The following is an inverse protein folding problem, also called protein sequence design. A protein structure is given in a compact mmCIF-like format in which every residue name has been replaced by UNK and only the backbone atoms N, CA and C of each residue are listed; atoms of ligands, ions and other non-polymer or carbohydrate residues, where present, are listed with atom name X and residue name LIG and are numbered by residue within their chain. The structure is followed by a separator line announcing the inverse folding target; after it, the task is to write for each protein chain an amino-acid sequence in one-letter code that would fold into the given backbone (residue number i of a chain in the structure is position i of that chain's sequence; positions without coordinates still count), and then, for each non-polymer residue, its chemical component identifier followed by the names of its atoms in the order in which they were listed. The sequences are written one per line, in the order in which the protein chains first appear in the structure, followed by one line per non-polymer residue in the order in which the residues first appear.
data_IF_540519947737
#
_entry.id   IF_540519947737
#
_cell.length_a   1.000
_cell.length_b   1.000
_cell.length_c   1.000
_cell.angle_alpha   90.00
_cell.angle_beta   90.00
_cell.angle_gamma   90.00
#
_symmetry.space_group_name_H-M   'P 1'
#
loop_
_entity.id
_entity.type
_entity.pdbx_description
1 polymer ?
#
# COMPACT_ATOMS: atom_id res chain seq x y z
N UNK A 1 10.21 39.01 -15.68
CA UNK A 1 9.23 38.47 -14.55
C UNK A 1 9.08 36.60 -13.84
N UNK A 2 9.75 36.34 -12.84
CA UNK A 2 9.45 35.32 -12.49
C UNK A 2 7.75 35.05 -12.36
N UNK A 3 7.54 33.95 -12.80
CA UNK A 3 5.85 33.02 -12.83
C UNK A 3 5.75 33.19 -11.28
N UNK A 4 5.04 33.67 -10.64
CA UNK A 4 4.15 33.74 -9.38
C UNK A 4 3.87 32.17 -9.52
N UNK A 5 4.42 31.55 -8.27
CA UNK A 5 3.60 29.89 -7.96
C UNK A 5 2.69 30.21 -7.98
N UNK A 6 1.55 29.87 -8.24
CA UNK A 6 -0.02 29.00 -8.49
C UNK A 6 0.07 27.84 -7.49
N UNK A 7 0.18 28.34 -6.23
CA UNK A 7 -0.32 26.89 -5.08
C UNK A 7 -1.76 26.43 -5.52
N UNK A 8 -2.43 27.46 -6.28
CA UNK A 8 -3.89 26.60 -6.52
C UNK A 8 -3.80 26.08 -7.88
N UNK A 9 -2.75 25.92 -8.42
CA UNK A 9 -2.92 25.08 -9.55
C UNK A 9 -2.11 23.74 -9.21
N UNK A 10 -1.24 23.81 -7.89
CA UNK A 10 -0.43 22.91 -7.55
C UNK A 10 -1.60 21.78 -6.45
N UNK A 11 -2.32 22.61 -6.14
CA UNK A 11 -3.37 21.69 -5.45
C UNK A 11 -4.44 20.82 -6.26
N UNK A 12 -4.86 21.62 -7.51
CA UNK A 12 -5.53 20.82 -8.71
C UNK A 12 -4.96 19.81 -8.95
N UNK A 13 -3.42 20.13 -9.08
CA UNK A 13 -2.41 18.88 -9.60
C UNK A 13 -2.36 17.60 -9.39
N UNK A 14 -2.03 18.12 -7.91
CA UNK A 14 -2.41 17.24 -6.76
C UNK A 14 -3.65 15.96 -6.38
N UNK A 15 -4.88 17.17 -6.62
CA UNK A 15 -5.83 16.01 -6.92
C UNK A 15 -5.75 15.30 -7.89
N UNK A 16 -5.61 16.00 -9.05
CA UNK A 16 -5.76 15.23 -10.33
C UNK A 16 -5.10 13.48 -10.35
N UNK A 17 -3.77 13.57 -9.78
CA UNK A 17 -2.83 12.44 -9.41
C UNK A 17 -3.90 11.67 -8.92
N UNK A 18 -4.04 12.13 -7.07
CA UNK A 18 -5.28 10.99 -6.24
C UNK A 18 -6.51 10.43 -7.52
N UNK A 19 -7.25 11.21 -8.32
CA UNK A 19 -7.60 10.77 -9.17
C UNK A 19 -7.73 9.83 -10.23
N UNK A 20 -6.39 9.94 -10.64
CA UNK A 20 -5.15 9.22 -11.46
C UNK A 20 -5.67 7.59 -11.10
N UNK A 21 -5.05 7.75 -9.75
CA UNK A 21 -4.50 6.63 -8.59
C UNK A 21 -6.26 5.73 -8.42
N UNK A 22 -7.25 6.95 -8.24
CA UNK A 22 -8.04 6.01 -7.75
C UNK A 22 -9.37 5.69 -9.00
N UNK A 23 -8.83 6.18 -10.03
CA UNK A 23 -9.67 5.86 -11.58
C UNK A 23 -8.73 4.00 -12.00
N UNK A 24 -7.17 3.87 -11.76
CA UNK A 24 -7.00 3.26 -11.66
C UNK A 24 -6.72 2.02 -10.97
N UNK A 25 -6.88 2.16 -9.68
CA UNK A 25 -7.65 1.71 -8.38
C UNK A 25 -9.07 0.20 -8.78
N UNK A 26 -9.99 1.75 -9.19
CA UNK A 26 -10.70 1.15 -9.97
C UNK A 26 -10.97 0.06 -11.18
N UNK A 27 -10.07 0.65 -12.27
CA UNK A 27 -9.97 -0.41 -13.26
C UNK A 27 -9.22 -2.08 -12.92
N UNK A 28 -8.33 -1.69 -11.83
CA UNK A 28 -8.15 -3.21 -11.47
C UNK A 28 -9.12 -4.03 -10.79
N UNK A 29 -9.62 -3.32 -10.05
CA UNK A 29 -11.07 -4.08 -9.34
C UNK A 29 -12.00 -4.51 -10.03
N UNK A 30 -12.70 -3.58 -11.30
CA UNK A 30 -13.41 -4.12 -12.68
C UNK A 30 -13.16 -5.14 -13.53
N UNK A 31 -11.42 -5.31 -13.79
CA UNK A 31 -10.74 -6.13 -14.33
C UNK A 31 -9.57 -6.83 -13.63
N UNK A 32 -9.76 -7.33 -12.78
CA UNK A 32 -9.29 -8.07 -12.06
C UNK A 32 -8.35 -9.47 -12.22
N UNK A 33 -6.85 -9.01 -12.45
CA UNK A 33 -6.10 -10.32 -13.50
C UNK A 33 -4.60 -10.22 -12.51
N UNK A 34 -4.94 -11.29 -11.56
CA UNK A 34 -3.36 -11.74 -10.77
C UNK A 34 -2.35 -11.46 -11.57
N UNK A 35 -2.37 -11.89 -12.22
CA UNK A 35 -0.71 -11.76 -13.20
C UNK A 35 -0.09 -10.45 -13.53
N UNK A 36 -1.00 -9.30 -13.97
CA UNK A 36 -1.21 -8.10 -14.24
C UNK A 36 -1.14 -7.40 -12.70
N UNK A 37 -1.01 -7.34 -11.75
CA UNK A 37 -1.20 -7.07 -10.31
C UNK A 37 0.82 -5.74 -10.62
N UNK A 38 1.55 -6.95 -10.65
CA UNK A 38 2.87 -6.47 -10.63
C UNK A 38 3.10 -5.39 -11.75
N UNK A 39 2.32 -5.21 -13.15
CA UNK A 39 2.26 -4.03 -13.85
C UNK A 39 1.65 -2.97 -13.22
N UNK A 40 0.10 -3.29 -12.73
CA UNK A 40 -0.24 -2.07 -12.00
C UNK A 40 0.06 -1.45 -11.20
N UNK A 41 1.08 -1.94 -10.09
CA UNK A 41 1.85 -1.65 -8.78
C UNK A 41 2.91 -0.85 -9.75
N UNK A 42 3.49 -0.94 -10.13
CA UNK A 42 4.58 -0.05 -11.17
C UNK A 42 4.03 0.97 -11.80
N UNK A 43 3.19 0.99 -11.93
CA UNK A 43 2.13 2.05 -12.95
C UNK A 43 1.46 2.80 -11.76
N UNK A 44 1.13 2.15 -11.01
CA UNK A 44 0.53 2.81 -9.54
C UNK A 44 1.60 3.91 -9.07
N UNK A 45 2.73 3.07 -8.63
CA UNK A 45 3.78 3.87 -8.08
C UNK A 45 4.30 4.86 -8.93
N UNK A 46 3.85 4.79 -10.25
CA UNK A 46 4.72 6.33 -11.53
C UNK A 46 3.93 7.30 -11.21
N UNK A 47 2.20 7.36 -10.66
CA UNK A 47 1.51 8.48 -10.08
C UNK A 47 1.87 8.86 -9.04
N UNK A 48 2.16 8.15 -8.04
CA UNK A 48 2.44 8.43 -6.39
C UNK A 48 3.65 9.24 -6.81
N UNK A 49 5.14 8.76 -7.34
CA UNK A 49 6.27 9.39 -7.38
C UNK A 49 5.97 10.87 -8.20
N UNK A 50 5.23 10.80 -9.14
CA UNK A 50 5.14 11.84 -9.82
C UNK A 50 4.52 13.16 -9.09
N UNK A 51 3.52 12.98 -8.14
CA UNK A 51 2.56 13.82 -7.37
C UNK A 51 3.76 14.18 -6.33
N UNK A 52 4.68 13.19 -5.20
CA UNK A 52 5.76 13.20 -4.82
C UNK A 52 6.66 14.68 -5.41
N UNK A 53 7.01 14.40 -6.61
CA UNK A 53 8.43 15.50 -7.11
C UNK A 53 7.45 16.52 -7.48
N UNK A 54 6.30 16.65 -7.52
CA UNK A 54 5.59 17.69 -7.67
C UNK A 54 5.45 18.52 -6.63
N UNK A 55 4.68 17.98 -4.98
CA UNK A 55 4.50 18.79 -4.09
C UNK A 55 6.34 19.06 -3.32
N UNK A 56 7.25 18.08 -3.64
CA UNK A 56 8.79 18.88 -3.67
C UNK A 56 8.90 20.02 -4.04
N UNK A 57 8.60 20.15 -5.57
CA UNK A 57 8.91 21.32 -5.91
C UNK A 57 7.94 22.48 -5.71
N UNK A 58 6.92 22.09 -4.97
CA UNK A 58 6.01 23.27 -4.60
C UNK A 58 6.65 23.65 -2.86
N UNK A 59 6.97 22.72 -2.27
CA UNK A 59 7.44 22.95 -0.85
C UNK A 59 8.90 23.62 -1.53
N UNK A 60 10.07 23.35 -2.22
CA UNK A 60 11.13 24.13 -2.36
C UNK A 60 10.99 25.70 -3.03
N UNK A 61 9.78 25.92 -3.42
CA UNK A 61 9.15 27.30 -3.84
C UNK A 61 8.87 27.88 -2.50
N UNK A 62 7.98 27.50 -2.06
CA UNK A 62 7.81 27.95 -0.91
C UNK A 62 8.63 28.56 0.26
N UNK A 63 9.56 28.00 0.38
CA UNK A 63 10.51 28.06 0.92
C UNK A 63 11.39 29.51 0.68
N UNK A 64 11.19 29.62 -0.86
CA UNK A 64 12.08 30.90 -1.31
C UNK A 64 11.48 32.53 -1.73
N UNK A 65 9.61 31.91 -1.09
CA UNK A 65 8.65 33.49 -1.30
C UNK A 65 8.63 33.67 -0.27
N UNK A 66 8.97 35.33 -0.06
CA UNK A 66 8.48 35.72 0.67
C UNK A 66 7.06 36.34 1.22
N UNK A 67 6.02 36.50 0.39
CA UNK A 67 4.98 36.64 0.76
C UNK A 67 3.56 35.64 0.13
N UNK A 68 3.40 34.52 0.56
CA UNK A 68 2.81 33.43 -0.26
C UNK A 68 1.18 33.95 -0.28
N UNK A 69 0.10 33.85 -0.84
CA UNK A 69 -0.81 33.93 -1.35
C UNK A 69 -2.03 33.69 0.01
N UNK A 70 -1.67 32.37 0.55
CA UNK A 70 -2.15 32.63 2.08
C UNK A 70 -0.84 31.72 3.22
N UNK A 71 -1.17 31.23 4.18
CA UNK A 71 -0.38 31.01 5.13
C UNK A 71 0.60 29.95 4.89
N UNK A 72 1.60 29.80 5.04
CA UNK A 72 2.44 28.73 4.97
C UNK A 72 2.63 27.58 5.53
N UNK A 73 1.73 27.54 6.33
CA UNK A 73 1.00 26.08 7.55
C UNK A 73 0.22 25.80 6.45
N UNK A 74 -0.48 26.16 6.23
CA UNK A 74 -1.69 25.83 5.13
C UNK A 74 -1.82 25.19 4.05
N UNK A 75 -0.78 25.91 3.24
CA UNK A 75 -0.07 25.60 1.94
C UNK A 75 0.94 24.14 1.80
N UNK A 76 1.48 24.26 3.51
CA UNK A 76 2.27 22.67 3.71
C UNK A 76 1.49 21.41 4.36
N UNK A 77 0.63 22.43 4.88
CA UNK A 77 -0.62 20.97 5.31
C UNK A 77 -1.72 20.93 4.10
N UNK A 78 -1.98 21.39 3.73
CA UNK A 78 -3.06 21.24 2.57
C UNK A 78 -2.12 20.53 1.39
N UNK A 79 -1.01 20.81 0.88
CA UNK A 79 -0.01 19.74 0.04
C UNK A 79 0.46 18.55 0.33
N UNK A 80 0.72 18.31 2.17
CA UNK A 80 1.03 17.04 2.22
C UNK A 80 -0.66 16.24 2.37
N UNK A 81 -1.60 16.87 3.03
CA UNK A 81 -3.20 15.92 2.61
C UNK A 81 -3.20 15.52 1.59
N UNK A 82 -3.26 16.29 0.20
CA UNK A 82 -3.77 15.95 -0.97
C UNK A 82 -2.69 14.29 -1.08
N UNK A 83 -1.24 14.84 -1.04
CA UNK A 83 -0.38 13.82 -1.51
C UNK A 83 -0.50 12.14 -0.59
N UNK A 84 -1.06 12.37 0.34
CA UNK A 84 -1.72 11.19 1.82
C UNK A 84 -2.39 9.97 0.61
N UNK A 85 -3.60 11.29 -0.02
CA UNK A 85 -4.56 10.67 -0.76
C UNK A 85 -4.07 9.59 -1.78
N UNK A 86 -3.37 9.96 -2.36
CA UNK A 86 -2.41 8.90 -3.69
C UNK A 86 -1.30 7.93 -3.00
N UNK A 87 -0.96 8.07 -1.98
CA UNK A 87 -0.08 7.23 -0.91
C UNK A 87 -1.01 5.98 -0.40
N UNK A 88 -2.07 6.64 0.05
CA UNK A 88 -3.23 5.58 0.97
C UNK A 88 -3.87 4.58 -0.68
N UNK A 89 -3.96 5.22 -1.86
CA UNK A 89 -4.49 4.51 -2.89
C UNK A 89 -3.06 3.62 -3.39
N UNK A 90 -2.40 3.75 -3.50
CA UNK A 90 -1.39 3.01 -3.98
C UNK A 90 -0.79 1.86 -2.41
N UNK A 91 -1.15 1.85 -1.28
CA UNK A 91 -0.88 1.55 -0.38
C UNK A 91 -2.11 0.03 -0.51
N UNK A 92 -3.72 0.52 -0.52
CA UNK A 92 -4.43 -0.26 -0.78
C UNK A 92 -3.90 -1.99 -1.98
N UNK A 93 -3.46 -1.10 -3.12
CA UNK A 93 -2.84 -2.00 -4.20
C UNK A 93 -1.63 -2.77 -3.92
N UNK A 94 -0.65 -2.31 -3.24
CA UNK A 94 0.33 -3.39 -2.34
C UNK A 94 -0.36 -4.25 -1.51
N UNK A 95 -0.97 -3.95 -0.70
CA UNK A 95 -2.14 -4.99 0.21
C UNK A 95 -2.78 -6.02 -0.56
N UNK A 96 -3.22 -5.34 -1.77
CA UNK A 96 -4.16 -6.44 -2.44
C UNK A 96 -3.48 -7.67 -3.28
N UNK A 97 -1.75 -7.02 -3.62
CA UNK A 97 -1.25 -8.23 -4.35
C UNK A 97 0.15 -9.16 -3.32
N UNK A 98 -0.26 -8.51 -2.12
CA UNK A 98 0.34 -9.06 -0.83
C UNK A 98 -0.65 -10.66 -0.71
N UNK A 99 -1.73 -10.07 -0.64
CA UNK A 99 -2.43 -11.23 -0.80
C UNK A 99 -2.99 -12.05 -1.38
N UNK A 100 -2.48 -11.85 -2.60
CA UNK A 100 -2.59 -12.15 -4.05
C UNK A 100 -1.58 -13.29 -4.04
N UNK A 101 -0.19 -12.80 -4.06
CA UNK A 101 0.57 -14.16 -3.57
C UNK A 101 0.71 -14.86 -2.61
N UNK A 102 0.32 -14.63 -1.22
CA UNK A 102 -0.09 -15.74 -0.37
C UNK A 102 -1.18 -16.72 -0.60
N UNK A 103 -2.15 -16.90 -0.90
CA UNK A 103 -2.88 -17.51 -1.05
C UNK A 103 -2.45 -18.69 -2.07
N UNK A 104 -1.83 -18.36 -3.47
CA UNK A 104 -1.48 -19.42 -4.06
C UNK A 104 0.28 -20.30 -3.35
N UNK A 105 1.12 -19.53 -2.74
CA UNK A 105 2.11 -20.04 -1.78
C UNK A 105 0.98 -21.50 -0.87
N UNK A 106 -0.18 -20.60 -0.17
CA UNK A 106 -0.91 -21.38 1.06
C UNK A 106 -1.29 -22.71 -0.21
N UNK A 107 -1.86 -22.49 -1.38
CA UNK A 107 -2.45 -23.70 -2.05
C UNK A 107 -1.35 -24.70 -2.20
N UNK A 108 -0.16 -24.34 -2.54
CA UNK A 108 1.02 -25.17 -3.33
C UNK A 108 1.54 -25.84 -2.12
N UNK A 109 1.61 -25.13 -0.95
CA UNK A 109 1.39 -25.91 0.54
C UNK A 109 0.67 -26.86 0.45
N UNK A 110 -0.71 -26.66 0.86
CA UNK A 110 -1.92 -27.27 1.42
C UNK A 110 -1.85 -28.86 -0.17
N UNK A 111 -1.44 -29.19 -1.34
CA UNK A 111 -1.34 -29.80 -2.20
C UNK A 111 -0.55 -30.74 -1.70
N UNK A 112 0.52 -30.24 -1.29
CA UNK A 112 2.28 -31.13 -0.84
C UNK A 112 1.99 -32.01 0.30
N UNK A 113 1.10 -30.99 1.34
CA UNK A 113 0.69 -31.84 2.80
C UNK A 113 0.23 -33.19 3.19
N UNK A 114 -0.52 -33.65 1.81
CA UNK A 114 -0.87 -35.48 2.16
C UNK A 114 0.44 -35.75 2.13
N UNK A 115 1.50 -35.65 1.97
CA UNK A 115 2.45 -36.52 1.31
C UNK A 115 3.64 -36.02 2.08
N UNK A 116 3.32 -35.05 3.24
CA UNK A 116 4.41 -34.64 4.02
C UNK A 116 5.63 -35.13 4.88
N UNK A 117 5.22 -36.49 5.09
CA UNK A 117 6.63 -36.96 5.58
C UNK A 117 7.53 -37.69 4.63
N UNK A 118 7.34 -37.41 2.94
CA UNK A 118 8.51 -37.68 2.17
C UNK A 118 8.52 -36.25 1.34
N UNK A 119 8.06 -35.13 2.10
CA UNK A 119 7.86 -33.82 0.95
C UNK A 119 9.17 -33.33 1.55
N UNK A 120 10.14 -32.79 0.65
CA UNK A 120 11.54 -32.19 0.56
C UNK A 120 11.50 -30.65 0.64
N UNK A 121 10.29 -29.69 0.41
CA UNK A 121 9.76 -28.60 0.12
C UNK A 121 8.74 -27.95 0.82
N UNK A 122 7.91 -28.51 1.76
CA UNK A 122 6.89 -28.11 2.51
C UNK A 122 7.21 -27.37 3.18
N UNK A 123 8.33 -27.80 4.28
CA UNK A 123 9.18 -26.32 4.84
C UNK A 123 9.44 -25.08 4.48
N UNK A 124 10.13 -25.37 3.46
CA UNK A 124 10.34 -24.11 3.05
C UNK A 124 8.78 -23.62 2.05
N UNK A 125 8.33 -23.96 1.81
CA UNK A 125 6.58 -23.37 1.25
C UNK A 125 5.96 -22.58 2.69
N UNK A 126 6.20 -22.84 3.96
CA UNK A 126 5.69 -22.64 5.47
C UNK A 126 7.02 -21.42 5.71
N UNK A 127 8.20 -21.34 5.25
CA UNK A 127 8.85 -20.39 5.47
C UNK A 127 8.89 -19.65 4.56
N UNK A 128 8.00 -19.71 3.13
CA UNK A 128 7.67 -18.70 1.75
C UNK A 128 6.45 -17.98 2.78
N UNK A 129 5.37 -18.61 3.24
CA UNK A 129 4.35 -18.27 3.85
C UNK A 129 4.73 -17.24 4.98
N UNK A 130 5.44 -17.59 5.70
CA UNK A 130 5.79 -16.73 6.55
C UNK A 130 6.78 -15.56 6.09
N UNK A 131 7.39 -15.51 5.62
CA UNK A 131 8.47 -14.40 5.12
C UNK A 131 7.23 -13.64 4.19
N UNK A 132 6.16 -13.76 3.58
CA UNK A 132 5.10 -12.92 2.68
C UNK A 132 4.50 -12.23 3.68
N UNK A 133 3.95 -13.16 5.39
CA UNK A 133 2.99 -12.04 6.04
C UNK A 133 4.07 -11.27 6.76
N UNK A 134 5.20 -11.63 7.09
CA UNK A 134 6.01 -10.58 7.70
C UNK A 134 6.40 -9.10 6.19
N UNK A 135 6.43 -9.50 5.70
CA UNK A 135 6.04 -7.84 4.45
C UNK A 135 5.31 -7.55 4.31
N UNK A 136 3.83 -8.56 4.51
CA UNK A 136 2.53 -7.77 4.40
C UNK A 136 2.57 -6.75 5.76
N UNK A 137 2.67 -7.29 7.03
CA UNK A 137 2.98 -6.30 8.06
C UNK A 137 3.83 -5.13 8.43
N UNK A 138 4.87 -5.29 7.55
CA UNK A 138 6.03 -4.41 7.54
C UNK A 138 5.06 -3.08 6.74
N UNK A 139 4.83 -3.53 5.39
CA UNK A 139 3.71 -2.51 4.89
C UNK A 139 2.52 -1.86 5.74
N UNK A 140 1.88 -2.74 6.96
CA UNK A 140 0.31 -2.22 7.31
C UNK A 140 1.07 -1.48 8.42
N UNK A 141 2.31 -1.52 8.64
CA UNK A 141 2.88 -0.81 10.00
C UNK A 141 3.48 0.56 9.57
N UNK A 142 4.30 0.16 7.97
CA UNK A 142 4.65 1.70 7.62
C UNK A 142 3.19 2.59 7.37
N UNK A 143 2.20 2.38 6.38
CA UNK A 143 1.51 2.64 6.01
C UNK A 143 0.51 3.41 7.11
N UNK A 144 0.32 2.52 8.44
CA UNK A 144 -0.50 3.10 9.84
C UNK A 144 0.35 4.08 10.02
N UNK A 145 1.81 4.21 9.98
CA UNK A 145 2.39 4.65 10.62
C UNK A 145 2.25 6.33 9.84
N UNK A 146 2.14 5.96 8.56
CA UNK A 146 1.92 7.50 7.83
C UNK A 146 0.64 8.22 8.13
N UNK A 147 -0.47 6.94 8.32
CA UNK A 147 -1.70 7.62 7.85
C UNK A 147 -2.03 8.44 9.78
N UNK A 148 -1.37 7.86 10.87
CA UNK A 148 -1.45 8.61 12.17
C UNK A 148 -0.64 9.58 12.20
N UNK A 149 0.41 10.29 11.49
CA UNK A 149 1.61 11.30 11.30
C UNK A 149 0.48 12.01 10.49
N UNK A 150 -0.14 12.05 9.39
CA UNK A 150 -0.46 13.17 8.37
C UNK A 150 -1.98 13.03 8.42
N UNK A 151 -2.79 12.48 9.19
CA UNK A 151 -4.22 12.43 9.24
C UNK A 151 -4.83 13.15 9.39
N UNK A 152 -5.59 13.72 8.38
CA UNK A 152 -6.59 15.57 8.49
C UNK A 152 -7.65 15.12 9.25
N UNK A 153 -8.48 13.89 9.27
CA UNK A 153 -9.58 13.66 10.10
C UNK A 153 -9.63 12.47 10.62
N UNK A 154 -10.42 12.59 11.93
CA UNK A 154 -10.46 10.94 12.53
C UNK A 154 -11.43 10.34 11.87
N UNK A 155 -12.15 10.76 10.95
CA UNK A 155 -12.89 9.69 10.18
C UNK A 155 -12.39 8.84 9.31
N UNK A 156 -11.27 9.66 8.77
CA UNK A 156 -10.08 9.08 7.14
C UNK A 156 -9.33 7.83 8.01
N UNK A 157 -8.94 8.52 8.87
CA UNK A 157 -7.80 7.28 9.94
C UNK A 157 -9.22 6.31 10.24
N UNK A 158 -10.61 6.42 10.48
CA UNK A 158 -10.83 5.36 10.85
C UNK A 158 -11.26 4.23 9.14
N UNK A 159 -11.24 4.93 8.59
CA UNK A 159 -12.24 4.49 7.80
C UNK A 159 -10.60 3.68 6.97
N UNK A 160 -9.84 4.45 6.99
CA UNK A 160 -8.23 3.99 5.79
C UNK A 160 -7.65 2.59 7.18
N UNK A 161 -7.49 2.72 8.34
CA UNK A 161 -7.52 1.50 9.03
C UNK A 161 -8.44 0.59 9.17
N UNK A 162 -9.75 0.77 8.83
CA UNK A 162 -10.14 -0.44 9.03
C UNK A 162 -10.47 -1.13 7.23
N UNK A 163 -10.09 -0.42 6.46
CA UNK A 163 -9.43 -0.98 5.26
C UNK A 163 -7.93 -1.87 5.13
N UNK A 164 -7.13 -1.23 5.85
CA UNK A 164 -6.01 -1.55 5.93
C UNK A 164 -5.91 -2.75 6.55
N UNK A 165 -6.85 -3.06 8.10
CA UNK A 165 -6.56 -4.33 8.70
C UNK A 165 -7.28 -5.20 8.18
N UNK A 166 -7.89 -5.17 7.40
CA UNK A 166 -8.83 -6.32 6.81
C UNK A 166 -7.73 -7.20 5.71
N UNK A 167 -7.21 -5.97 4.88
CA UNK A 167 -6.07 -6.57 3.89
C UNK A 167 -5.12 -7.21 4.29
N UNK A 168 -4.23 -6.65 5.77
CA UNK A 168 -3.48 -7.24 7.19
C UNK A 168 -3.92 -8.61 7.54
N UNK A 169 -5.62 -8.72 7.74
CA UNK A 169 -5.83 -9.93 8.27
C UNK A 169 -5.79 -10.93 7.12
N UNK A 170 -6.17 -10.26 5.97
CA UNK A 170 -5.98 -11.99 5.13
C UNK A 170 -4.38 -12.60 5.18
N UNK A 171 -3.46 -11.44 5.00
CA UNK A 171 -2.31 -12.94 5.03
C UNK A 171 -2.28 -13.37 6.37
N UNK A 172 -2.05 -12.64 7.27
CA UNK A 172 -2.44 -13.75 8.70
C UNK A 172 -2.85 -14.46 8.64
N UNK A 173 -4.42 -14.87 8.22
CA UNK A 173 -4.90 -16.00 8.25
C UNK A 173 -4.27 -17.02 7.16
N UNK A 174 -3.22 -16.65 6.37
CA UNK A 174 -2.71 -17.48 5.47
C UNK A 174 -1.53 -18.34 6.17
N UNK A 175 -0.52 -17.15 7.04
CA UNK A 175 0.12 -17.78 8.16
C UNK A 175 -0.49 -18.68 9.29
N UNK A 176 -1.78 -18.35 9.76
CA UNK A 176 -2.37 -18.92 10.77
C UNK A 176 -2.11 -20.78 10.15
N UNK A 177 -2.59 -20.81 9.01
CA UNK A 177 -3.16 -22.14 8.27
C UNK A 177 -1.41 -22.87 8.51
N UNK A 178 0.16 -22.07 7.89
CA UNK A 178 0.93 -22.76 7.72
C UNK A 178 1.30 -23.36 9.06
N UNK A 179 1.45 -22.42 10.15
CA UNK A 179 1.37 -22.65 11.57
C UNK A 179 0.94 -24.26 11.96
N UNK A 180 -0.41 -23.99 11.65
CA UNK A 180 -1.31 -25.11 11.89
C UNK A 180 -0.74 -26.56 11.39
N UNK A 181 -0.13 -26.48 10.03
CA UNK A 181 0.32 -27.95 9.24
C UNK A 181 1.83 -27.81 10.01
N UNK A 182 2.28 -26.86 9.92
CA UNK A 182 3.82 -27.05 10.87
C UNK A 182 3.67 -27.86 12.38
N UNK A 183 2.91 -27.41 12.80
CA UNK A 183 2.56 -28.19 13.95
C UNK A 183 1.92 -30.09 14.09
N UNK A 184 0.53 -29.60 12.73
CA UNK A 184 0.89 -31.12 12.38
C UNK A 184 2.26 -31.82 11.54
N UNK A 185 2.71 -31.38 11.17
CA UNK A 185 4.21 -32.13 10.96
C UNK A 185 4.67 -32.59 11.75
N UNK A 186 5.42 -31.61 12.66
CA UNK A 186 6.09 -32.07 13.81
C UNK A 186 5.36 -32.96 15.10
N UNK A 187 4.32 -32.96 15.31
CA UNK A 187 3.45 -33.87 16.00
C UNK A 187 3.31 -35.51 15.35
N UNK A 188 3.64 -35.60 14.04
CA UNK A 188 3.33 -36.61 12.96
C UNK A 188 4.89 -37.53 12.50
N UNK A 189 5.98 -36.70 12.79
CA UNK A 189 7.43 -37.18 12.23
C UNK A 189 8.19 -38.06 13.30
#
# INVERSE_FOLDING_TARGET
RKKETDYFEAFVGGVNSACAAADMLCTVFDHYEPEALPGHIEAMHKIEHSADIAKHGTMEQLVREFLPPIDREDIMELSGTIDDVTDSIEDVLLRLYMFNICCPALKTMMEEFPNFRRSKTIHTQIVEINGLEEQGDKLYTDAMHTLYADASTPVDVMAWTALFDRLEKCCDKCEDVADVVERVILKNS
#
